data_IF_574940100048
#
_entry.id   IF_574940100048
#
_cell.length_a   1.000
_cell.length_b   1.000
_cell.length_c   1.000
_cell.angle_alpha   90.00
_cell.angle_beta   90.00
_cell.angle_gamma   90.00
#
_symmetry.space_group_name_H-M   'P 1'
#
loop_
_entity.id
_entity.type
_entity.pdbx_description
1 polymer ?
#
# COMPACT_ATOMS: atom_id res chain seq x y z
N UNK A 1 1.17 4.65 -9.84
CA UNK A 1 0.34 5.66 -10.71
C UNK A 1 0.19 6.51 -10.45
N UNK A 2 -0.30 6.81 -9.02
CA UNK A 2 -1.04 8.34 -8.75
C UNK A 2 -0.48 9.61 -9.33
N UNK A 3 0.96 9.81 -9.42
CA UNK A 3 1.49 10.76 -10.01
C UNK A 3 1.07 11.49 -11.29
N UNK A 4 -0.01 10.16 -12.24
CA UNK A 4 -0.65 10.44 -13.33
C UNK A 4 -1.22 11.52 -12.96
N UNK A 5 -2.01 11.95 -14.71
CA UNK A 5 -2.84 13.17 -14.98
C UNK A 5 -4.19 12.58 -14.51
N UNK A 6 -4.43 11.47 -14.52
CA UNK A 6 -5.77 11.29 -14.21
C UNK A 6 -5.95 10.79 -12.88
N UNK A 7 -5.12 11.24 -11.71
CA UNK A 7 -4.78 11.31 -10.44
C UNK A 7 -4.68 12.56 -9.52
N UNK A 8 -3.39 12.57 -9.53
CA UNK A 8 -2.70 13.48 -8.53
C UNK A 8 -2.41 14.49 -9.94
N UNK A 9 -1.74 14.53 -10.60
CA UNK A 9 -1.03 15.34 -11.46
C UNK A 9 0.21 15.71 -11.37
N UNK A 10 0.32 15.11 -10.49
CA UNK A 10 1.97 15.56 -9.88
C UNK A 10 3.57 15.61 -11.12
N UNK A 11 3.95 16.76 -11.49
CA UNK A 11 4.82 16.88 -11.92
C UNK A 11 6.43 16.40 -11.48
N UNK A 12 6.39 16.38 -10.45
CA UNK A 12 7.91 16.95 -9.59
C UNK A 12 7.75 15.51 -7.97
N UNK A 13 7.67 14.31 -7.60
CA UNK A 13 8.60 13.81 -6.97
C UNK A 13 9.62 13.99 -5.80
N UNK A 14 9.72 14.55 -4.93
CA UNK A 14 10.93 14.62 -3.99
C UNK A 14 12.34 15.63 -5.02
N UNK A 15 11.73 16.37 -5.52
CA UNK A 15 12.65 17.67 -6.24
C UNK A 15 13.18 16.34 -7.72
N UNK A 16 12.19 15.65 -7.96
CA UNK A 16 12.97 15.04 -9.20
C UNK A 16 11.19 15.04 -10.31
N UNK A 17 11.51 14.84 -11.61
CA UNK A 17 10.47 14.92 -12.32
C UNK A 17 9.97 13.50 -12.32
N UNK A 18 8.27 13.24 -12.07
CA UNK A 18 7.89 12.20 -12.03
C UNK A 18 7.68 11.18 -13.10
N UNK A 19 7.38 9.62 -13.19
CA UNK A 19 7.93 8.66 -14.29
C UNK A 19 7.33 9.33 -15.39
N UNK A 20 6.28 9.57 -15.80
CA UNK A 20 5.27 10.30 -16.97
C UNK A 20 5.58 11.35 -17.11
N UNK A 21 6.22 12.53 -16.59
CA UNK A 21 7.01 13.69 -17.05
C UNK A 21 8.87 12.77 -17.85
N UNK A 22 9.23 12.35 -17.17
CA UNK A 22 10.48 12.03 -17.68
C UNK A 22 10.39 10.65 -18.91
N UNK A 23 9.63 9.86 -19.09
CA UNK A 23 9.01 8.84 -19.71
C UNK A 23 7.96 8.76 -20.61
N UNK A 24 6.89 9.44 -20.69
CA UNK A 24 5.90 9.59 -21.49
C UNK A 24 5.01 8.50 -20.10
N UNK A 25 3.62 9.52 -20.36
CA UNK A 25 2.77 8.58 -19.84
C UNK A 25 2.22 7.02 -19.76
N UNK A 26 2.35 6.33 -21.36
CA UNK A 26 2.00 5.33 -21.47
C UNK A 26 3.40 4.24 -20.50
N UNK A 27 4.94 4.91 -20.26
CA UNK A 27 5.78 4.43 -19.93
C UNK A 27 5.69 4.14 -18.46
N UNK A 28 5.26 5.24 -17.91
CA UNK A 28 4.68 5.23 -16.43
C UNK A 28 3.61 4.09 -16.02
N UNK A 29 2.13 3.57 -17.13
CA UNK A 29 1.32 2.87 -16.52
C UNK A 29 2.23 1.81 -16.53
N UNK A 30 3.09 1.43 -17.77
CA UNK A 30 3.22 -0.07 -17.89
C UNK A 30 4.29 -0.15 -16.68
N UNK A 31 5.23 0.63 -16.59
CA UNK A 31 5.44 0.23 -15.16
C UNK A 31 5.26 0.46 -14.15
N UNK A 32 4.40 0.49 -13.44
CA UNK A 32 3.53 0.38 -12.50
C UNK A 32 2.95 -1.05 -12.24
N UNK A 33 2.24 -1.13 -13.88
CA UNK A 33 1.91 -2.83 -13.87
C UNK A 33 3.09 -3.62 -13.94
N UNK A 34 4.26 -3.62 -14.21
CA UNK A 34 4.92 -4.47 -14.23
C UNK A 34 5.51 -4.49 -12.83
N UNK A 35 5.92 -3.47 -11.81
CA UNK A 35 6.53 -3.38 -10.55
C UNK A 35 4.98 -4.21 -9.83
N UNK A 36 3.84 -4.18 -9.86
CA UNK A 36 3.04 -4.94 -9.35
C UNK A 36 3.22 -6.01 -9.18
N UNK A 37 3.26 -6.83 -10.90
CA UNK A 37 3.19 -7.41 -11.25
C UNK A 37 4.96 -8.86 -10.60
N UNK A 38 5.34 -7.83 -10.62
CA UNK A 38 7.15 -8.26 -10.09
C UNK A 38 6.96 -8.58 -8.88
N UNK A 39 6.33 -7.64 -8.06
CA UNK A 39 5.82 -7.93 -6.53
C UNK A 39 5.59 -9.41 -6.37
N UNK A 40 4.50 -10.01 -6.94
CA UNK A 40 4.04 -10.84 -6.77
C UNK A 40 4.36 -12.45 -7.47
N UNK A 41 5.38 -11.71 -8.24
CA UNK A 41 6.89 -12.74 -8.90
C UNK A 41 7.97 -12.79 -7.48
N UNK A 42 8.34 -11.90 -7.01
CA UNK A 42 9.24 -12.03 -5.87
C UNK A 42 8.75 -13.07 -5.04
N UNK A 43 7.40 -12.42 -4.49
CA UNK A 43 6.65 -13.59 -3.23
C UNK A 43 7.28 -14.69 -3.52
N UNK A 44 6.60 -15.40 -4.62
CA UNK A 44 6.26 -16.65 -5.27
C UNK A 44 7.26 -17.22 -5.62
N UNK A 45 8.46 -16.82 -5.78
CA UNK A 45 10.08 -17.16 -6.02
C UNK A 45 10.60 -17.71 -5.28
N UNK A 46 11.21 -19.23 -5.35
CA UNK A 46 11.87 -20.29 -4.52
C UNK A 46 12.90 -19.58 -3.40
N UNK A 47 13.45 -18.29 -4.19
CA UNK A 47 14.56 -17.75 -3.31
C UNK A 47 14.49 -16.89 -2.44
N UNK A 48 13.14 -16.96 -2.32
CA UNK A 48 12.52 -15.90 -1.08
C UNK A 48 12.24 -16.45 0.01
N UNK A 49 11.55 -17.53 0.25
CA UNK A 49 11.87 -18.95 0.52
C UNK A 49 11.06 -20.15 -0.09
N UNK A 50 12.19 -21.39 0.87
CA UNK A 50 11.99 -22.50 0.51
C UNK A 50 10.54 -23.30 0.32
N UNK A 51 10.10 -22.92 1.53
CA UNK A 51 8.32 -23.52 2.08
C UNK A 51 7.29 -23.11 0.82
N UNK A 52 6.71 -23.44 0.28
CA UNK A 52 5.73 -22.86 -0.77
C UNK A 52 4.37 -22.68 -0.11
N UNK A 53 4.24 -22.86 1.33
CA UNK A 53 2.79 -22.22 2.00
C UNK A 53 2.79 -20.78 2.44
N UNK A 54 4.67 -20.84 2.99
CA UNK A 54 4.50 -19.43 3.74
C UNK A 54 4.64 -18.54 2.56
N UNK A 55 5.29 -18.93 1.28
CA UNK A 55 5.48 -17.98 -0.11
C UNK A 55 3.62 -17.95 -0.83
N UNK A 56 2.93 -18.74 -0.73
CA UNK A 56 1.25 -18.70 -0.95
C UNK A 56 0.77 -17.63 0.29
N UNK A 57 0.99 -17.97 1.70
CA UNK A 57 0.58 -17.24 2.71
C UNK A 57 0.99 -15.68 2.45
N UNK A 58 2.65 -15.26 2.05
CA UNK A 58 2.67 -13.74 1.91
C UNK A 58 2.17 -13.27 0.63
N UNK A 59 2.17 -14.19 -0.48
CA UNK A 59 1.22 -13.46 -2.17
C UNK A 59 -0.30 -13.28 -1.39
N UNK A 60 -0.85 -13.99 -0.77
CA UNK A 60 -2.38 -13.83 -0.82
C UNK A 60 -2.39 -12.88 0.44
N UNK A 61 -1.42 -12.33 1.67
CA UNK A 61 -1.55 -11.35 2.09
C UNK A 61 -1.11 -9.76 1.47
N UNK A 62 0.01 -9.97 0.39
CA UNK A 62 -0.16 -8.77 -0.10
C UNK A 62 -1.59 -8.46 -1.10
N UNK A 63 -2.06 -9.31 -2.06
CA UNK A 63 -2.60 -9.66 -2.52
C UNK A 63 -3.97 -9.12 -1.79
N UNK A 64 -4.37 -9.32 -0.92
CA UNK A 64 -5.33 -8.35 -0.15
C UNK A 64 -4.90 -7.07 0.29
N UNK A 65 -3.86 -6.50 0.69
CA UNK A 65 -3.49 -5.42 1.16
C UNK A 65 -3.55 -4.43 -0.15
N UNK A 66 -2.86 -5.13 -1.12
CA UNK A 66 -2.40 -4.04 -2.42
C UNK A 66 -4.12 -3.66 -2.84
N UNK A 67 -4.85 -4.81 -3.14
CA UNK A 67 -5.94 -4.89 -4.05
C UNK A 67 -7.41 -4.17 -3.37
N UNK A 68 -8.98 -4.16 -3.94
CA UNK A 68 -9.72 -3.26 -3.66
C UNK A 68 -10.34 -3.04 -2.30
N UNK A 69 -9.67 -4.52 -1.46
CA UNK A 69 -9.94 -3.91 -0.06
C UNK A 69 -8.65 -3.67 0.83
N UNK A 70 -8.17 -3.05 0.00
CA UNK A 70 -6.89 -2.68 0.94
C UNK A 70 -6.07 -1.15 -0.05
N UNK A 71 -4.83 -1.08 -0.51
CA UNK A 71 -4.19 0.50 -1.14
C UNK A 71 -5.19 0.79 -1.94
N UNK A 72 -5.52 0.31 -3.16
CA UNK A 72 -5.75 0.50 -4.48
C UNK A 72 -7.98 0.99 -4.11
N UNK A 73 -8.35 0.25 -3.00
CA UNK A 73 -9.91 0.97 -2.54
C UNK A 73 -9.91 2.02 -1.98
N UNK A 74 -8.75 2.20 -1.07
CA UNK A 74 -8.34 3.86 -0.26
C UNK A 74 -8.01 4.24 -1.57
N UNK A 75 -7.14 4.43 -2.65
CA UNK A 75 -7.14 5.22 -3.78
C UNK A 75 -8.72 6.00 -3.96
N UNK A 76 -8.91 4.73 -4.96
CA UNK A 76 -10.18 5.20 -4.91
C UNK A 76 -11.46 5.82 -3.97
N UNK A 77 -11.09 5.95 -2.77
CA UNK A 77 -12.40 6.60 -2.00
C UNK A 77 -11.53 8.12 -1.47
N UNK A 78 -9.92 7.73 -1.58
CA UNK A 78 -9.56 9.49 -1.89
C UNK A 78 -9.78 10.31 -3.21
N UNK A 79 -9.87 9.72 -4.17
CA UNK A 79 -10.07 10.33 -5.23
C UNK A 79 -11.98 10.70 -5.30
N UNK A 80 -12.70 10.23 -4.80
CA UNK A 80 -13.90 10.42 -4.43
C UNK A 80 -14.02 11.47 -3.09
N UNK A 81 -13.27 11.45 -1.95
CA UNK A 81 -13.22 12.84 -1.16
C UNK A 81 -12.63 14.12 -1.73
N UNK A 82 -12.20 14.00 -2.98
CA UNK A 82 -12.01 15.29 -3.46
C UNK A 82 -13.00 16.48 -4.16
N UNK A 83 -14.21 15.31 -4.30
CA UNK A 83 -15.61 15.92 -4.59
C UNK A 83 -16.85 15.61 -3.61
N UNK A 84 -16.02 14.77 -2.05
CA UNK A 84 -17.15 14.79 -1.64
C UNK A 84 -16.85 15.17 0.27
N UNK A 85 -17.40 15.42 1.07
CA UNK A 85 -17.08 16.28 2.58
C UNK A 85 -17.28 14.50 3.25
N UNK A 86 -16.44 14.08 3.61
CA UNK A 86 -16.17 12.86 4.49
C UNK A 86 -15.93 13.49 5.84
N UNK A 87 -16.75 12.33 6.91
CA UNK A 87 -16.72 12.25 8.45
C UNK A 87 -15.81 11.41 8.74
N UNK A 88 -15.39 11.78 9.59
CA UNK A 88 -13.89 11.05 10.98
C UNK A 88 -13.91 9.74 10.26
N UNK A 89 -14.86 8.93 10.73
CA UNK A 89 -15.10 7.40 10.32
C UNK A 89 -14.49 6.76 9.24
N UNK A 90 -15.19 7.91 7.83
CA UNK A 90 -14.99 7.40 6.69
C UNK A 90 -13.25 8.16 6.05
N UNK A 91 -13.33 9.03 6.56
CA UNK A 91 -11.64 9.31 6.81
C UNK A 91 -10.54 8.74 7.46
N UNK A 92 -11.01 8.12 8.34
CA UNK A 92 -10.13 7.22 8.81
C UNK A 92 -10.16 5.65 8.39
N UNK A 93 -11.19 5.31 7.86
CA UNK A 93 -11.41 4.01 6.50
C UNK A 93 -10.56 4.59 5.64
N UNK A 94 -10.62 5.26 4.67
CA UNK A 94 -9.45 5.94 3.39
C UNK A 94 -8.18 5.75 3.96
N UNK A 95 -7.59 6.16 5.38
CA UNK A 95 -6.35 5.91 5.49
C UNK A 95 -6.57 4.93 6.00
N UNK A 96 -7.09 3.85 6.62
CA UNK A 96 -6.31 2.41 7.23
C UNK A 96 -6.29 1.79 5.26
N UNK A 97 -6.85 1.65 4.68
CA UNK A 97 -7.41 0.77 3.58
C UNK A 97 -6.05 1.92 2.49
N UNK A 98 -5.93 3.39 2.08
CA UNK A 98 -4.92 4.28 1.02
C UNK A 98 -3.45 3.43 1.65
N UNK A 99 -2.81 3.62 2.75
CA UNK A 99 -1.92 4.09 3.57
C UNK A 99 -1.58 2.30 4.67
N UNK A 100 -2.38 2.41 5.76
CA UNK A 100 -2.67 1.43 6.95
C UNK A 100 -1.98 0.03 6.08
N UNK A 101 -2.93 -0.17 5.09
CA UNK A 101 -2.84 -1.83 4.45
C UNK A 101 -1.47 -2.28 4.00
N UNK A 102 -1.19 -1.79 3.18
CA UNK A 102 0.67 -2.00 2.92
C UNK A 102 1.48 -2.05 4.42
N UNK A 103 1.40 -0.93 5.36
CA UNK A 103 2.35 -1.46 6.37
C UNK A 103 1.69 -2.22 7.38
N UNK A 104 0.28 -2.75 7.51
CA UNK A 104 -0.32 -3.88 7.98
C UNK A 104 0.64 -5.06 7.22
N UNK A 105 0.40 -5.07 5.89
CA UNK A 105 1.42 -6.04 5.39
C UNK A 105 2.24 -6.19 5.53
N UNK A 106 3.57 -5.44 5.59
CA UNK A 106 4.90 -5.47 5.86
C UNK A 106 5.02 -6.38 7.28
N UNK A 107 4.75 -6.04 8.20
CA UNK A 107 4.60 -6.16 9.80
C UNK A 107 3.85 -8.13 9.56
N UNK A 108 2.38 -8.34 8.66
CA UNK A 108 2.08 -9.50 8.60
C UNK A 108 3.06 -10.39 7.88
N UNK A 109 3.45 -9.87 6.63
CA UNK A 109 4.59 -10.76 6.28
C UNK A 109 6.20 -11.30 7.03
N UNK A 110 6.07 -10.14 7.87
CA UNK A 110 7.32 -10.81 8.52
C UNK A 110 7.11 -11.79 9.85
N UNK A 111 5.86 -11.50 9.98
CA UNK A 111 5.63 -13.02 11.40
C UNK A 111 4.85 -14.02 10.44
N UNK A 112 5.03 -14.03 8.79
CA UNK A 112 5.01 -15.33 7.84
C UNK A 112 6.05 -15.83 8.07
N UNK A 113 7.52 -15.09 7.36
CA UNK A 113 8.64 -15.57 7.59
C UNK A 113 9.04 -16.25 8.82
N UNK A 114 8.76 -15.47 9.93
CA UNK A 114 8.97 -16.20 11.55
C UNK A 114 8.24 -17.36 11.83
N UNK A 115 7.70 -17.48 10.90
CA UNK A 115 6.69 -18.77 10.92
C UNK A 115 5.79 -18.57 12.46
N UNK A 116 4.99 -17.58 12.75
CA UNK A 116 4.81 -17.12 13.97
C UNK A 116 3.09 -17.79 13.71
N UNK A 117 2.53 -18.45 14.46
CA UNK A 117 1.11 -19.11 14.43
C UNK A 117 0.52 -18.07 14.41
N UNK A 118 -0.90 -18.15 13.41
CA UNK A 118 -1.67 -17.10 13.30
C UNK A 118 -2.71 -16.45 14.85
N UNK A 119 -2.62 -17.02 15.67
CA UNK A 119 -3.40 -16.84 16.99
C UNK A 119 -2.10 -15.66 17.66
N UNK A 120 -0.80 -16.34 17.39
CA UNK A 120 0.54 -15.05 17.61
C UNK A 120 0.50 -14.02 17.30
N UNK A 121 -0.22 -13.84 16.23
CA UNK A 121 0.13 -12.55 15.73
C UNK A 121 -0.77 -11.17 15.64
N UNK A 122 -1.75 -11.60 16.63
CA UNK A 122 -2.73 -10.35 17.01
C UNK A 122 -2.04 -8.99 17.78
N UNK A 123 -0.90 -9.25 18.41
CA UNK A 123 -0.63 -8.24 18.85
C UNK A 123 0.56 -7.57 17.99
N UNK A 124 0.98 -7.94 16.59
CA UNK A 124 1.41 -7.74 15.81
C UNK A 124 0.72 -6.86 14.89
N UNK A 125 -0.36 -7.23 14.69
CA UNK A 125 -1.64 -6.64 14.08
C UNK A 125 -1.96 -5.62 14.72
N UNK A 126 -1.97 -4.95 15.90
CA UNK A 126 -2.31 -4.21 16.47
C UNK A 126 -1.15 -3.31 16.64
N UNK A 127 0.25 -3.59 16.52
CA UNK A 127 0.78 -2.47 16.68
C UNK A 127 0.95 -2.15 14.84
N UNK A 128 0.64 -2.51 13.76
CA UNK A 128 0.97 -2.18 12.68
C UNK A 128 -0.07 -1.16 12.24
N UNK A 129 -1.47 -1.42 13.21
CA UNK A 129 -2.74 -0.49 12.61
C UNK A 129 -2.60 0.38 13.74
N UNK A 130 -1.66 1.07 14.97
CA UNK A 130 -1.79 1.92 15.47
C UNK A 130 -0.34 2.77 14.95
N UNK A 131 0.35 2.11 14.50
CA UNK A 131 1.56 2.75 13.48
C UNK A 131 1.35 3.11 12.32
N UNK A 132 0.04 2.78 11.16
CA UNK A 132 -0.30 2.97 10.50
C UNK A 132 -1.54 4.46 10.58
N UNK A 133 -1.89 4.13 11.99
CA UNK A 133 -2.89 5.61 11.92
C UNK A 133 -1.55 6.63 12.65
N UNK A 134 -0.96 6.21 13.30
CA UNK A 134 0.47 7.63 13.64
C UNK A 134 1.06 8.26 12.45
N UNK A 135 1.33 7.36 11.39
CA UNK A 135 1.70 7.81 10.41
C UNK A 135 1.63 8.76 9.67
N UNK A 136 -0.11 8.37 9.50
CA UNK A 136 -0.56 9.40 8.88
C UNK A 136 -0.85 10.69 9.14
N UNK A 137 -1.66 10.90 11.25
CA UNK A 137 -1.60 11.76 11.87
C UNK A 137 0.07 12.60 11.62
N UNK A 138 0.49 12.20 11.53
CA UNK A 138 2.35 13.25 11.39
C UNK A 138 2.09 13.82 9.95
N UNK A 139 1.86 12.77 8.91
CA UNK A 139 1.70 13.24 7.18
C UNK A 139 0.55 14.80 7.52
N UNK A 140 -0.39 14.43 7.94
CA UNK A 140 -1.24 15.42 7.82
C UNK A 140 -0.86 16.61 8.84
N UNK A 141 -0.18 16.64 9.65
CA UNK A 141 0.49 17.40 10.23
C UNK A 141 1.59 18.48 9.60
N UNK A 142 2.33 17.55 9.36
CA UNK A 142 3.45 18.15 8.52
C UNK A 142 3.17 18.82 7.27
N UNK A 143 1.80 18.21 6.85
CA UNK A 143 1.36 19.06 5.14
C UNK A 143 0.36 20.34 5.30
N UNK A 144 0.38 20.49 6.59
CA UNK A 144 -0.61 21.77 7.29
C UNK A 144 1.00 23.02 7.73
N UNK A 145 1.63 22.62 8.02
CA UNK A 145 2.92 23.42 8.33
C UNK A 145 4.08 23.92 7.69
#
# INVERSE_FOLDING_TARGET
HDDMPGMDDDDMRRGKPTTHIAFGEATAVLAGDALHALAFGLLADERTHHDPFVRAEMTACLAKAAGPAGMAGGQMMDLVAEHSTFNLQTVTRLQQLKTGALIAACVEIGAILGRVAEEGRTSLRGYAHDLGLAFQIADDILDVE
#
